data_IF_793111161633
#
_entry.id   IF_793111161633
#
_cell.length_a   1.000
_cell.length_b   1.000
_cell.length_c   1.000
_cell.angle_alpha   90.00
_cell.angle_beta   90.00
_cell.angle_gamma   90.00
#
_symmetry.space_group_name_H-M   'P 1'
#
loop_
_entity.id
_entity.type
_entity.pdbx_description
1 polymer ?
2 non-polymer ?
3 water ?
#
# COMPACT_ATOMS: atom_id res chain seq x y z
N UNK A 6 -17.64 3.57 10.77
CA UNK A 6 -16.59 2.64 10.36
C UNK A 6 -15.92 1.99 11.57
N UNK A 7 -16.11 0.68 11.71
CA UNK A 7 -15.51 -0.06 12.82
C UNK A 7 -14.01 -0.19 12.58
N UNK A 8 -13.24 -0.38 13.66
CA UNK A 8 -11.79 -0.49 13.51
C UNK A 8 -11.43 -1.78 12.78
N UNK A 9 -10.28 -1.80 12.10
CA UNK A 9 -9.72 -3.05 11.59
C UNK A 9 -9.42 -3.93 12.78
N UNK A 10 -9.53 -5.25 12.60
CA UNK A 10 -9.06 -6.16 13.66
C UNK A 10 -7.53 -6.10 13.74
N UNK A 11 -6.95 -6.73 14.77
CA UNK A 11 -5.49 -6.85 14.88
C UNK A 11 -4.89 -7.67 13.71
N UNK A 12 -3.79 -7.20 13.14
CA UNK A 12 -3.19 -7.91 12.01
C UNK A 12 -2.13 -8.93 12.39
N UNK A 13 -1.76 -9.77 11.43
CA UNK A 13 -0.61 -10.66 11.62
C UNK A 13 0.39 -10.51 10.49
N UNK A 14 1.66 -10.29 10.83
CA UNK A 14 2.67 -9.99 9.82
C UNK A 14 2.95 -11.14 8.85
N UNK A 15 2.82 -12.37 9.32
CA UNK A 15 3.07 -13.54 8.48
C UNK A 15 1.94 -13.79 7.50
N UNK A 16 0.69 -13.71 7.97
CA UNK A 16 -0.44 -13.76 7.07
C UNK A 16 -0.32 -12.60 6.08
N UNK A 17 0.09 -11.44 6.58
CA UNK A 17 0.22 -10.26 5.73
C UNK A 17 1.29 -10.42 4.66
N UNK A 18 2.38 -11.09 5.01
CA UNK A 18 3.47 -11.32 4.06
C UNK A 18 2.97 -12.17 2.90
N UNK A 19 2.21 -13.21 3.22
CA UNK A 19 1.68 -14.12 2.20
C UNK A 19 0.71 -13.39 1.27
N UNK A 20 -0.15 -12.58 1.86
CA UNK A 20 -1.06 -11.74 1.09
C UNK A 20 -0.31 -10.71 0.22
N UNK A 21 0.80 -10.17 0.73
CA UNK A 21 1.63 -9.27 -0.07
C UNK A 21 2.21 -10.01 -1.29
N UNK A 22 2.77 -11.18 -1.04
CA UNK A 22 3.34 -11.99 -2.11
C UNK A 22 2.31 -12.32 -3.18
N UNK A 23 1.07 -12.55 -2.75
CA UNK A 23 0.01 -12.94 -3.67
C UNK A 23 -0.65 -11.79 -4.40
N UNK A 24 -0.62 -10.59 -3.82
CA UNK A 24 -1.41 -9.50 -4.38
C UNK A 24 -0.60 -8.25 -4.73
N UNK A 25 0.26 -7.80 -3.81
CA UNK A 25 1.04 -6.60 -4.07
C UNK A 25 2.22 -6.89 -4.96
N UNK A 26 2.77 -8.10 -4.83
CA UNK A 26 3.98 -8.46 -5.57
C UNK A 26 3.76 -8.52 -7.08
N UNK A 27 2.51 -8.52 -7.51
CA UNK A 27 2.23 -8.42 -8.94
C UNK A 27 2.86 -7.14 -9.52
N UNK A 28 2.99 -6.10 -8.69
CA UNK A 28 3.44 -4.78 -9.16
C UNK A 28 4.45 -4.09 -8.27
N UNK A 29 4.63 -4.61 -7.05
CA UNK A 29 5.44 -3.96 -6.01
C UNK A 29 6.52 -4.87 -5.45
N UNK A 30 7.73 -4.33 -5.33
CA UNK A 30 8.77 -4.97 -4.53
C UNK A 30 8.70 -4.41 -3.10
N UNK A 31 9.31 -5.12 -2.15
CA UNK A 31 9.17 -4.79 -0.73
C UNK A 31 10.52 -4.59 -0.04
N UNK A 32 11.60 -4.93 -0.72
CA UNK A 32 12.93 -4.85 -0.11
C UNK A 32 13.48 -3.42 -0.16
N UNK A 33 14.32 -3.06 0.81
CA UNK A 33 14.97 -1.76 0.75
C UNK A 33 15.77 -1.66 -0.54
N UNK A 34 15.53 -0.60 -1.30
CA UNK A 34 16.22 -0.40 -2.56
C UNK A 34 15.73 -1.33 -3.64
N UNK A 35 14.64 -2.05 -3.37
CA UNK A 35 14.05 -2.95 -4.35
C UNK A 35 13.61 -2.19 -5.59
N UNK A 36 13.50 -2.88 -6.72
CA UNK A 36 13.24 -2.19 -7.99
C UNK A 36 11.80 -1.67 -8.14
N UNK A 37 11.67 -0.60 -8.92
CA UNK A 37 10.37 -0.14 -9.36
C UNK A 37 9.94 -1.01 -10.53
N UNK A 38 8.63 -1.19 -10.70
CA UNK A 38 8.11 -1.97 -11.80
C UNK A 38 6.80 -1.32 -12.23
N UNK A 39 5.75 -2.12 -12.34
CA UNK A 39 4.43 -1.53 -12.58
C UNK A 39 4.16 -0.45 -11.51
N UNK A 40 4.39 -0.80 -10.25
CA UNK A 40 4.26 0.14 -9.14
C UNK A 40 5.59 0.40 -8.45
N UNK A 41 5.61 1.36 -7.51
CA UNK A 41 6.88 1.74 -6.88
C UNK A 41 7.32 0.74 -5.83
N UNK A 42 8.61 0.75 -5.51
CA UNK A 42 9.08 -0.02 -4.37
C UNK A 42 8.34 0.48 -3.14
N UNK A 43 7.92 -0.42 -2.26
CA UNK A 43 7.15 -0.01 -1.08
C UNK A 43 7.91 -0.03 0.24
N UNK A 44 9.22 -0.27 0.22
CA UNK A 44 9.95 -0.28 1.49
C UNK A 44 9.87 1.08 2.17
N UNK A 45 9.59 1.07 3.47
CA UNK A 45 9.56 2.28 4.27
C UNK A 45 8.35 3.17 4.04
N UNK A 46 7.33 2.64 3.39
CA UNK A 46 6.17 3.44 2.99
C UNK A 46 5.24 3.87 4.13
N UNK A 47 5.17 3.08 5.20
CA UNK A 47 4.20 3.38 6.26
C UNK A 47 4.58 4.66 7.02
N UNK A 48 3.60 5.55 7.18
CA UNK A 48 3.77 6.85 7.82
C UNK A 48 4.66 7.81 7.03
N UNK A 49 4.85 7.53 5.74
CA UNK A 49 5.66 8.39 4.88
C UNK A 49 4.79 9.08 3.85
N UNK A 50 5.23 10.24 3.35
CA UNK A 50 4.38 10.91 2.37
C UNK A 50 4.26 10.10 1.08
N UNK A 51 3.10 10.19 0.46
CA UNK A 51 2.85 9.56 -0.82
C UNK A 51 3.69 10.21 -1.94
N UNK A 52 3.99 9.44 -2.98
CA UNK A 52 4.53 9.99 -4.21
C UNK A 52 6.00 10.35 -4.20
N UNK A 53 6.78 9.71 -3.34
CA UNK A 53 8.16 10.11 -3.11
C UNK A 53 9.19 9.06 -3.52
N UNK A 54 8.74 7.88 -3.95
CA UNK A 54 9.69 6.82 -4.28
C UNK A 54 10.56 7.18 -5.49
N UNK A 55 11.86 7.27 -5.27
CA UNK A 55 12.79 7.77 -6.28
C UNK A 55 12.74 6.91 -7.53
N UNK A 56 12.65 7.53 -8.69
CA UNK A 56 12.76 6.78 -9.92
C UNK A 56 11.43 6.29 -10.45
N UNK A 57 10.37 6.45 -9.66
CA UNK A 57 9.06 5.99 -10.12
C UNK A 57 8.24 7.13 -10.73
N UNK A 58 7.66 6.87 -11.89
CA UNK A 58 6.83 7.86 -12.57
C UNK A 58 5.37 7.71 -12.12
N UNK A 59 4.98 8.52 -11.14
CA UNK A 59 3.62 8.50 -10.62
C UNK A 59 2.66 9.21 -11.58
N UNK A 60 1.37 8.90 -11.45
CA UNK A 60 0.33 9.73 -12.02
C UNK A 60 0.37 11.05 -11.27
N UNK A 61 -0.16 12.11 -11.86
CA UNK A 61 -0.22 13.38 -11.15
C UNK A 61 -1.08 13.30 -9.89
N UNK A 62 -2.07 12.42 -9.89
CA UNK A 62 -2.93 12.23 -8.71
C UNK A 62 -2.11 11.73 -7.52
N UNK A 63 -1.32 10.69 -7.74
CA UNK A 63 -0.50 10.12 -6.67
C UNK A 63 0.67 11.06 -6.36
N UNK A 64 1.31 11.60 -7.40
CA UNK A 64 2.44 12.52 -7.20
C UNK A 64 2.06 13.69 -6.30
N UNK A 65 0.84 14.21 -6.45
CA UNK A 65 0.41 15.38 -5.69
C UNK A 65 -0.67 15.10 -4.63
N UNK A 66 -0.92 13.83 -4.34
CA UNK A 66 -1.91 13.45 -3.33
C UNK A 66 -1.69 14.18 -2.01
N UNK A 67 -0.44 14.21 -1.57
CA UNK A 67 -0.09 14.82 -0.30
C UNK A 67 -0.44 13.96 0.91
N UNK A 68 -1.17 12.87 0.70
CA UNK A 68 -1.53 11.99 1.81
C UNK A 68 -0.30 11.34 2.46
N UNK A 69 -0.39 11.09 3.76
CA UNK A 69 0.66 10.38 4.49
C UNK A 69 0.12 8.99 4.79
N UNK A 70 0.88 7.95 4.42
CA UNK A 70 0.40 6.58 4.52
C UNK A 70 0.44 6.01 5.94
N UNK A 71 -0.36 6.58 6.83
CA UNK A 71 -0.56 6.01 8.17
C UNK A 71 -1.31 4.69 8.02
N UNK A 72 -1.28 3.83 9.05
CA UNK A 72 -2.12 2.62 8.99
C UNK A 72 -3.59 2.97 8.75
N UNK A 73 -4.09 4.04 9.35
CA UNK A 73 -5.51 4.40 9.18
C UNK A 73 -5.85 4.79 7.74
N UNK A 74 -4.94 5.50 7.09
CA UNK A 74 -5.13 5.93 5.71
C UNK A 74 -5.02 4.73 4.78
N UNK A 75 -4.06 3.84 5.06
CA UNK A 75 -3.88 2.63 4.27
C UNK A 75 -5.13 1.75 4.38
N UNK A 76 -5.74 1.72 5.56
CA UNK A 76 -7.02 1.03 5.74
C UNK A 76 -8.02 1.47 4.67
N UNK A 77 -8.34 2.75 4.63
CA UNK A 77 -9.32 3.24 3.67
C UNK A 77 -8.86 3.09 2.21
N UNK A 78 -7.62 3.48 1.93
CA UNK A 78 -7.10 3.41 0.56
C UNK A 78 -7.05 1.98 0.01
N UNK A 79 -6.47 1.06 0.78
CA UNK A 79 -6.36 -0.30 0.28
C UNK A 79 -7.71 -0.99 0.13
N UNK A 80 -8.75 -0.50 0.81
CA UNK A 80 -10.07 -1.12 0.67
C UNK A 80 -10.64 -0.89 -0.73
N UNK A 81 -10.35 0.29 -1.27
CA UNK A 81 -10.79 0.68 -2.61
C UNK A 81 -9.94 1.85 -3.08
N UNK A 82 -8.78 1.55 -3.67
CA UNK A 82 -7.83 2.59 -4.10
C UNK A 82 -8.47 3.65 -5.02
N UNK A 83 -9.20 3.24 -6.01
CA UNK A 83 -9.78 4.20 -6.95
C UNK A 83 -10.82 5.15 -6.33
N UNK A 84 -11.55 4.65 -5.38
CA UNK A 84 -12.54 5.46 -4.67
C UNK A 84 -11.85 6.54 -3.82
N UNK A 85 -10.81 6.14 -3.09
CA UNK A 85 -10.03 7.07 -2.26
C UNK A 85 -9.25 8.10 -3.08
N UNK A 86 -8.62 7.66 -4.16
CA UNK A 86 -7.80 8.54 -4.98
C UNK A 86 -8.18 8.39 -6.46
N UNK A 87 -9.25 9.08 -6.88
CA UNK A 87 -9.57 9.06 -8.30
C UNK A 87 -8.39 9.62 -9.07
N UNK A 88 -8.01 8.93 -10.13
CA UNK A 88 -6.85 9.32 -10.90
C UNK A 88 -5.69 8.37 -10.67
N UNK A 89 -5.75 7.58 -9.61
CA UNK A 89 -4.65 6.66 -9.34
C UNK A 89 -4.54 5.71 -10.52
N UNK A 90 -3.32 5.38 -10.93
CA UNK A 90 -3.14 4.34 -11.94
C UNK A 90 -2.84 2.97 -11.30
N UNK A 91 -3.09 2.87 -10.00
CA UNK A 91 -3.00 1.59 -9.30
C UNK A 91 -4.27 0.80 -9.59
N UNK A 92 -4.15 -0.14 -10.53
CA UNK A 92 -5.30 -0.91 -11.01
C UNK A 92 -5.50 -2.17 -10.17
N UNK A 93 -5.96 -1.94 -8.94
CA UNK A 93 -6.20 -2.99 -7.97
C UNK A 93 -7.55 -2.67 -7.35
N UNK A 94 -8.44 -3.66 -7.29
CA UNK A 94 -9.81 -3.45 -6.81
C UNK A 94 -9.87 -3.15 -5.31
N UNK A 95 -8.85 -3.60 -4.58
CA UNK A 95 -8.76 -3.36 -3.15
C UNK A 95 -8.75 -4.65 -2.34
N UNK A 96 -8.40 -4.55 -1.06
CA UNK A 96 -8.52 -5.67 -0.13
C UNK A 96 -9.79 -5.46 0.67
N UNK A 97 -10.84 -6.22 0.33
CA UNK A 97 -12.17 -5.95 0.87
C UNK A 97 -12.34 -6.47 2.29
N UNK A 98 -11.76 -7.63 2.57
CA UNK A 98 -11.92 -8.25 3.88
C UNK A 98 -11.05 -7.56 4.92
N UNK A 99 -11.68 -7.09 6.01
CA UNK A 99 -10.96 -6.34 7.06
C UNK A 99 -9.74 -7.08 7.62
N UNK A 100 -9.86 -8.39 7.84
CA UNK A 100 -8.75 -9.14 8.42
C UNK A 100 -7.57 -9.19 7.46
N UNK A 101 -7.83 -9.52 6.20
CA UNK A 101 -6.78 -9.51 5.18
C UNK A 101 -6.13 -8.13 5.08
N UNK A 102 -6.95 -7.09 5.12
CA UNK A 102 -6.44 -5.73 5.03
C UNK A 102 -5.54 -5.43 6.23
N UNK A 103 -5.99 -5.80 7.42
CA UNK A 103 -5.21 -5.59 8.64
C UNK A 103 -3.85 -6.30 8.55
N UNK A 104 -3.88 -7.52 8.02
CA UNK A 104 -2.68 -8.34 7.90
C UNK A 104 -1.68 -7.70 6.95
N UNK A 105 -2.15 -7.30 5.77
CA UNK A 105 -1.29 -6.59 4.81
C UNK A 105 -0.68 -5.34 5.43
N UNK A 106 -1.48 -4.55 6.14
CA UNK A 106 -0.94 -3.33 6.76
C UNK A 106 0.09 -3.65 7.87
N UNK A 107 -0.18 -4.67 8.67
CA UNK A 107 0.80 -5.12 9.67
C UNK A 107 2.15 -5.50 9.03
N UNK A 108 2.10 -6.22 7.92
CA UNK A 108 3.31 -6.55 7.17
C UNK A 108 4.01 -5.29 6.65
N UNK A 109 3.25 -4.38 6.04
CA UNK A 109 3.83 -3.13 5.53
C UNK A 109 4.59 -2.37 6.63
N UNK A 110 4.04 -2.39 7.84
CA UNK A 110 4.68 -1.75 8.99
C UNK A 110 6.08 -2.29 9.28
N UNK A 111 6.34 -3.55 8.90
CA UNK A 111 7.64 -4.19 9.13
C UNK A 111 8.65 -3.78 8.06
N UNK A 112 8.18 -3.13 7.00
CA UNK A 112 9.08 -2.70 5.92
C UNK A 112 9.80 -1.46 6.39
N UNK A 113 10.76 -1.74 7.27
CA UNK A 113 11.41 -0.82 8.18
C UNK A 113 10.99 0.64 8.07
X LIG B 1 0.86 2.83 -5.56
X LIG B 1 0.14 -0.42 -1.99
X LIG B 1 -1.40 -3.70 -5.24
X LIG B 1 0.20 -0.80 -8.78
X LIG B 1 0.74 2.26 -4.31
X LIG B 1 0.94 2.94 -3.05
X LIG B 1 0.75 2.05 -2.07
X LIG B 1 0.41 0.77 -2.66
X LIG B 1 0.86 2.33 -0.56
X LIG B 1 1.33 4.44 -2.93
X LIG B 1 2.87 4.52 -2.99
X LIG B 1 3.39 5.93 -2.86
X LIG B 1 4.63 6.09 -2.91
X LIG B 1 2.58 6.90 -2.71
X LIG B 1 -0.35 -1.58 -2.55
X LIG B 1 -0.75 -2.79 -1.84
X LIG B 1 -1.19 -3.69 -2.74
X LIG B 1 -1.07 -3.08 -4.05
X LIG B 1 -0.67 -2.94 -0.31
X LIG B 1 -1.75 -5.13 -2.56
X LIG B 1 -2.03 -5.69 -1.38
X LIG B 1 -1.09 -3.21 -6.49
X LIG B 1 -1.38 -3.84 -7.76
X LIG B 1 -0.94 -3.03 -8.73
X LIG B 1 -0.36 -1.86 -8.10
X LIG B 1 -2.08 -5.21 -7.95
X LIG B 1 -1.02 -3.18 -10.27
X LIG B 1 -1.91 -3.97 -10.90
X LIG B 1 0.46 0.45 -8.27
X LIG B 1 0.75 1.62 -9.07
X LIG B 1 0.96 2.76 -8.07
X LIG B 1 0.76 2.17 -6.77
X LIG B 1 0.82 1.72 -10.60
X LIG B 1 1.25 4.22 -8.44
X LIG B 1 -0.16 4.74 -8.74
X LIG B 1 -0.15 6.16 -9.24
X LIG B 1 0.94 6.70 -9.53
X LIG B 1 -1.24 6.78 -9.36
X LIG B 1 0.43 0.94 -4.04
X LIG B 1 -0.55 -1.81 -3.90
X LIG B 1 -0.47 -2.00 -6.74
X LIG B 1 0.49 0.82 -6.93
X LIG B 1 -0.05 -0.49 -5.40
#
# INVERSE_FOLDING_TARGET
MPPKARAPLPPGDVERGEKLFKGRAAQCHTATKGGSNGVGPNLFGIVNRPSGKVEGFTYSKANAESGVIWTPEVLDVYLENPKKFMPGTKMSFAGIKKPQERADVIAYLETLK
HEM CHA CHB CHC CHD C1A C2A C3A C4A CMA CAA CBA CGA O1A O2A C1B C2B C3B C4B CMB CAB CBB C1C C2C C3C C4C CMC CAC CBC C1D C2D C3D C4D CMD CAD CBD CGD O1D O2D NA NB NC ND FE
#
